data_IF_204180501772
#
_entry.id   IF_204180501772
#
_cell.length_a   1.000
_cell.length_b   1.000
_cell.length_c   1.000
_cell.angle_alpha   90.00
_cell.angle_beta   90.00
_cell.angle_gamma   90.00
#
_symmetry.space_group_name_H-M   'P 1'
#
loop_
_entity.id
_entity.type
_entity.pdbx_description
1 polymer ?
#
# COMPACT_ATOMS: atom_id res chain seq x y z
N UNK A 1 -63.31 -39.96 -1.89
CA UNK A 1 -63.71 -40.61 -3.20
C UNK A 1 -62.32 -39.74 -4.23
N UNK A 2 -61.28 -40.88 -3.87
CA UNK A 2 -61.13 -41.49 -5.26
C UNK A 2 -60.83 -43.01 -4.55
N UNK A 3 -61.24 -43.81 -4.83
CA UNK A 3 -61.11 -45.12 -4.73
C UNK A 3 -60.18 -46.17 -5.50
N UNK A 4 -59.57 -47.17 -4.52
CA UNK A 4 -59.44 -48.64 -4.77
C UNK A 4 -58.29 -49.12 -5.94
N UNK A 5 -57.59 -49.92 -5.78
CA UNK A 5 -57.09 -51.14 -5.29
C UNK A 5 -55.98 -51.94 -5.27
N UNK A 6 -55.63 -52.65 -3.61
CA UNK A 6 -55.89 -54.48 -3.94
C UNK A 6 -54.86 -54.67 -4.77
N UNK A 7 -53.85 -55.60 -5.13
CA UNK A 7 -53.49 -56.75 -4.12
C UNK A 7 -52.56 -57.67 -5.06
N UNK A 8 -51.72 -58.76 -4.63
CA UNK A 8 -51.03 -59.31 -4.22
C UNK A 8 -49.57 -59.82 -4.96
N UNK A 9 -49.05 -60.54 -4.09
CA UNK A 9 -47.73 -61.69 -4.97
C UNK A 9 -46.34 -61.86 -4.67
N UNK A 10 -46.39 -63.18 -3.78
CA UNK A 10 -45.38 -63.78 -3.36
C UNK A 10 -44.43 -64.53 -4.44
N UNK A 11 -42.91 -65.06 -4.16
CA UNK A 11 -42.95 -66.19 -4.38
C UNK A 11 -41.07 -66.09 -3.87
N UNK A 12 -40.81 -67.21 -2.87
CA UNK A 12 -39.71 -67.94 -2.38
C UNK A 12 -38.97 -68.22 -3.94
N UNK A 13 -37.33 -68.42 -3.54
CA UNK A 13 -36.27 -69.28 -4.03
C UNK A 13 -35.24 -68.90 -2.85
N UNK A 14 -34.82 -70.12 -2.69
CA UNK A 14 -33.42 -70.49 -2.10
C UNK A 14 -32.62 -71.54 -2.93
N UNK A 15 -31.87 -72.20 -3.01
CA UNK A 15 -30.68 -71.38 -2.94
C UNK A 15 -29.09 -72.28 -3.86
N UNK A 16 -27.98 -71.31 -3.69
CA UNK A 16 -26.90 -72.46 -4.46
C UNK A 16 -26.46 -72.46 -5.53
N UNK A 17 -25.37 -71.84 -6.47
CA UNK A 17 -24.33 -72.33 -7.24
C UNK A 17 -23.11 -71.61 -7.14
N UNK A 18 -22.11 -72.09 -6.67
CA UNK A 18 -20.77 -71.84 -6.85
C UNK A 18 -19.82 -71.49 -8.35
N UNK A 19 -19.14 -70.48 -8.78
CA UNK A 19 -18.62 -70.20 -9.80
C UNK A 19 -17.58 -69.55 -9.83
N UNK A 20 -16.44 -70.15 -9.48
CA UNK A 20 -15.23 -69.38 -8.98
C UNK A 20 -14.60 -68.52 -10.80
N UNK A 21 -14.87 -67.76 -10.93
CA UNK A 21 -14.08 -66.89 -11.91
C UNK A 21 -13.09 -65.64 -11.74
N UNK A 22 -12.01 -66.18 -11.94
CA UNK A 22 -10.92 -64.78 -11.69
C UNK A 22 -11.10 -64.07 -12.41
N UNK A 23 -10.96 -62.51 -12.43
CA UNK A 23 -10.85 -61.55 -13.10
C UNK A 23 -9.95 -60.57 -12.22
N UNK A 24 -8.83 -60.88 -12.91
CA UNK A 24 -8.04 -59.37 -12.89
C UNK A 24 -7.98 -58.34 -12.87
N UNK A 25 -8.61 -57.97 -11.60
CA UNK A 25 -8.86 -56.22 -11.98
C UNK A 25 -7.19 -55.74 -11.95
N UNK A 26 -7.06 -55.29 -12.93
CA UNK A 26 -6.51 -54.15 -13.50
C UNK A 26 -6.92 -52.87 -12.66
N UNK A 27 -6.84 -52.41 -11.55
CA UNK A 27 -6.93 -50.96 -11.48
C UNK A 27 -6.33 -50.21 -12.13
N UNK A 28 -6.72 -49.95 -13.42
CA UNK A 28 -6.01 -48.24 -14.19
C UNK A 28 -6.11 -47.47 -12.79
N UNK A 29 -5.53 -46.82 -12.82
CA UNK A 29 -5.77 -45.50 -12.04
C UNK A 29 -5.96 -44.81 -13.46
N UNK A 30 -7.16 -43.94 -13.48
CA UNK A 30 -7.29 -43.19 -13.88
C UNK A 30 -7.16 -42.10 -13.34
N UNK A 31 -5.91 -41.58 -13.59
CA UNK A 31 -5.02 -40.20 -12.75
C UNK A 31 -6.33 -39.40 -13.15
N UNK A 32 -7.66 -38.81 -12.81
CA UNK A 32 -8.69 -38.04 -12.67
C UNK A 32 -7.52 -36.47 -12.47
N UNK A 33 -7.41 -36.06 -13.52
CA UNK A 33 -6.61 -34.75 -13.23
C UNK A 33 -7.67 -34.18 -12.45
N UNK A 34 -6.98 -33.51 -11.43
CA UNK A 34 -7.59 -32.85 -10.39
C UNK A 34 -7.61 -31.33 -11.30
N UNK A 35 -8.52 -30.90 -11.79
CA UNK A 35 -8.21 -29.33 -12.61
C UNK A 35 -8.18 -28.40 -11.24
N UNK A 36 -7.83 -27.99 -11.10
CA UNK A 36 -7.27 -27.16 -10.07
C UNK A 36 -8.39 -25.91 -10.03
N UNK A 37 -9.24 -25.98 -8.84
CA UNK A 37 -10.11 -25.32 -8.62
C UNK A 37 -9.86 -23.87 -8.10
N UNK A 38 -10.15 -22.58 -8.93
CA UNK A 38 -9.61 -21.33 -8.54
C UNK A 38 -8.03 -21.11 -9.59
N UNK A 39 -8.65 -21.12 -10.86
CA UNK A 39 -8.20 -20.37 -11.82
C UNK A 39 -7.19 -18.72 -11.47
N UNK A 40 -5.97 -18.97 -10.96
CA UNK A 40 -5.37 -17.68 -10.61
C UNK A 40 -4.98 -17.70 -12.50
N UNK A 41 -5.71 -15.92 -12.57
CA UNK A 41 -5.03 -16.08 -14.09
C UNK A 41 -3.66 -15.83 -14.25
N UNK A 42 -2.99 -16.39 -15.44
CA UNK A 42 -1.38 -16.08 -15.50
C UNK A 42 -0.84 -15.21 -15.51
N UNK A 43 -1.58 -14.10 -15.44
CA UNK A 43 -1.09 -12.59 -15.44
C UNK A 43 -1.36 -12.08 -14.42
N UNK A 44 -1.91 -12.74 -13.18
CA UNK A 44 -1.94 -12.37 -11.95
C UNK A 44 -1.04 -12.50 -11.30
N UNK A 45 -0.73 -14.35 -11.72
CA UNK A 45 0.36 -15.14 -10.78
C UNK A 45 1.96 -14.41 -11.13
N UNK A 46 2.19 -14.27 -12.50
CA UNK A 46 3.75 -13.70 -12.72
C UNK A 46 3.57 -12.01 -12.26
N UNK A 47 2.55 -10.92 -11.74
CA UNK A 47 2.52 -9.89 -11.34
C UNK A 47 3.03 -10.52 -9.67
N UNK A 48 2.16 -10.58 -9.32
CA UNK A 48 2.50 -11.29 -7.85
C UNK A 48 3.96 -11.84 -7.83
N UNK A 49 4.68 -12.54 -8.16
CA UNK A 49 5.73 -12.99 -8.59
C UNK A 49 6.60 -12.03 -8.82
N UNK A 50 6.21 -10.95 -9.91
CA UNK A 50 7.17 -9.80 -9.81
C UNK A 50 7.46 -9.02 -8.59
N UNK A 51 5.88 -8.74 -8.02
CA UNK A 51 6.37 -7.93 -6.84
C UNK A 51 6.76 -8.35 -5.56
N UNK A 52 6.84 -9.99 -5.51
CA UNK A 52 7.16 -10.48 -4.54
C UNK A 52 9.21 -10.21 -4.84
N UNK A 53 9.39 -10.50 -6.04
CA UNK A 53 10.79 -10.18 -6.26
C UNK A 53 11.10 -9.02 -6.17
N UNK A 54 10.43 -7.68 -6.53
CA UNK A 54 10.85 -6.23 -6.36
C UNK A 54 11.52 -5.87 -4.37
N UNK A 55 9.83 -6.54 -3.72
CA UNK A 55 9.99 -5.96 -2.30
C UNK A 55 11.63 -6.97 -1.82
N UNK A 56 11.83 -8.18 -2.29
CA UNK A 56 13.47 -8.55 -1.96
C UNK A 56 14.82 -7.72 -2.75
N UNK A 57 14.45 -6.61 -3.91
CA UNK A 57 14.99 -5.91 -4.38
C UNK A 57 16.07 -6.93 -5.49
N UNK A 58 15.28 -7.76 -5.39
CA UNK A 58 15.76 -8.54 -6.80
C UNK A 58 14.98 -7.98 -8.17
N UNK A 59 15.63 -6.89 -8.55
CA UNK A 59 15.30 -6.50 -9.80
C UNK A 59 15.28 -7.33 -11.10
N UNK A 60 16.31 -7.92 -11.80
CA UNK A 60 16.41 -8.88 -12.63
C UNK A 60 15.11 -9.82 -12.95
N UNK A 61 14.96 -10.58 -11.71
CA UNK A 61 13.56 -11.59 -11.80
C UNK A 61 12.27 -11.15 -11.44
N UNK A 62 12.11 -9.50 -10.64
CA UNK A 62 10.83 -8.87 -10.49
C UNK A 62 10.88 -8.22 -12.38
N UNK A 63 11.54 -7.97 -13.21
CA UNK A 63 11.61 -7.27 -14.72
C UNK A 63 11.20 -8.90 -15.51
N UNK A 64 11.45 -9.65 -15.52
CA UNK A 64 11.46 -10.83 -15.72
C UNK A 64 9.89 -11.54 -15.81
N UNK A 65 9.32 -11.49 -14.45
CA UNK A 65 8.19 -12.08 -14.17
C UNK A 65 7.18 -10.86 -14.54
N UNK A 66 7.21 -9.73 -14.31
CA UNK A 66 6.70 -8.39 -15.03
C UNK A 66 6.19 -8.31 -16.48
N UNK A 67 7.85 -8.92 -17.21
CA UNK A 67 7.34 -9.17 -18.71
C UNK A 67 6.51 -10.43 -19.00
N UNK A 68 6.57 -11.12 -18.10
CA UNK A 68 5.83 -12.56 -18.78
C UNK A 68 3.88 -12.20 -18.35
N UNK A 69 3.58 -11.37 -17.55
CA UNK A 69 2.95 -10.78 -16.85
C UNK A 69 1.78 -9.79 -18.36
N UNK A 70 2.99 -9.07 -18.95
CA UNK A 70 2.48 -8.38 -19.90
C UNK A 70 2.47 -9.04 -21.60
N UNK A 71 2.78 -10.05 -21.05
CA UNK A 71 2.50 -10.80 -22.57
C UNK A 71 1.24 -11.43 -22.70
N UNK A 72 0.93 -11.34 -21.29
CA UNK A 72 -0.47 -12.49 -21.24
C UNK A 72 -1.44 -11.25 -21.44
N UNK A 73 -1.40 -10.30 -20.47
CA UNK A 73 -2.26 -8.84 -20.36
C UNK A 73 -1.57 -7.69 -20.45
N UNK A 74 -1.12 -7.30 -22.02
CA UNK A 74 -0.06 -6.35 -22.42
C UNK A 74 -0.41 -4.50 -21.36
N UNK A 75 -2.04 -4.26 -21.31
CA UNK A 75 -2.30 -3.17 -20.71
C UNK A 75 -2.71 -3.29 -19.05
N UNK A 76 -2.25 -4.67 -18.37
CA UNK A 76 -2.21 -4.94 -17.06
C UNK A 76 -2.16 -3.36 -16.33
N UNK A 77 -2.77 -3.00 -15.56
CA UNK A 77 -2.68 -1.50 -14.93
C UNK A 77 -1.58 -1.91 -13.34
N UNK A 78 -1.90 -2.77 -12.88
CA UNK A 78 -1.15 -3.23 -11.52
C UNK A 78 0.31 -3.98 -11.90
N UNK A 79 0.57 -4.63 -12.85
CA UNK A 79 1.38 -4.94 -13.97
C UNK A 79 2.21 -3.58 -14.22
N UNK A 80 1.84 -3.00 -14.65
CA UNK A 80 2.57 -1.73 -16.02
C UNK A 80 3.12 -0.59 -14.08
N UNK A 81 2.09 -0.70 -13.29
CA UNK A 81 2.97 0.01 -12.07
C UNK A 81 4.27 -0.62 -11.60
N UNK A 82 3.69 -1.58 -11.65
CA UNK A 82 5.16 -2.72 -11.25
C UNK A 82 6.15 -2.30 -11.50
N UNK A 83 5.90 -2.50 -13.00
CA UNK A 83 7.36 -2.35 -13.43
C UNK A 83 7.84 -1.28 -13.70
N UNK A 84 7.06 -0.10 -13.82
CA UNK A 84 7.33 1.03 -13.64
C UNK A 84 8.28 1.61 -12.02
N UNK A 85 8.10 0.86 -10.82
CA UNK A 85 9.13 0.43 -10.08
C UNK A 85 9.96 0.04 -9.88
N UNK A 86 10.50 -0.89 -11.13
CA UNK A 86 11.22 -1.67 -11.30
C UNK A 86 12.53 -0.82 -11.70
N UNK A 87 11.62 -0.35 -12.64
CA UNK A 87 12.72 0.78 -13.43
C UNK A 87 13.19 2.30 -12.81
N UNK A 88 12.09 2.58 -11.49
CA UNK A 88 12.15 4.00 -10.95
C UNK A 88 13.60 3.13 -10.39
N UNK A 89 13.71 1.93 -9.31
CA UNK A 89 15.00 1.21 -8.80
C UNK A 89 16.04 1.07 -9.11
N UNK A 90 16.11 0.99 -10.45
CA UNK A 90 17.14 0.58 -11.75
C UNK A 90 17.59 2.48 -11.57
N UNK A 91 16.80 2.97 -11.78
CA UNK A 91 17.01 4.92 -11.76
C UNK A 91 16.62 4.75 -13.13
N UNK A 92 16.13 4.43 -14.15
CA UNK A 92 15.53 4.35 -15.19
C UNK A 92 14.44 5.26 -15.96
N UNK A 93 15.07 6.69 -15.29
CA UNK A 93 13.62 7.35 -14.76
C UNK A 93 12.45 7.64 -16.22
N UNK A 94 12.93 7.70 -17.00
CA UNK A 94 12.10 7.79 -18.39
C UNK A 94 11.04 6.68 -18.38
N UNK A 95 11.22 5.29 -18.29
CA UNK A 95 10.68 4.25 -18.60
C UNK A 95 9.92 4.07 -17.27
N UNK A 96 10.62 4.53 -16.13
CA UNK A 96 9.71 4.31 -15.32
C UNK A 96 8.33 5.34 -15.24
N UNK A 97 8.25 6.80 -15.82
CA UNK A 97 7.40 7.61 -16.24
C UNK A 97 5.97 7.01 -17.15
N UNK A 98 7.01 6.80 -18.18
CA UNK A 98 6.43 5.66 -19.40
C UNK A 98 5.24 5.00 -18.55
N UNK A 99 5.66 3.88 -17.54
CA UNK A 99 4.99 2.87 -17.08
C UNK A 99 4.00 2.96 -16.35
N UNK A 100 4.14 4.30 -15.39
CA UNK A 100 2.89 5.03 -14.42
C UNK A 100 2.14 5.33 -15.48
N UNK A 101 2.95 6.09 -16.70
CA UNK A 101 1.19 6.84 -17.68
C UNK A 101 0.66 6.16 -18.37
N UNK A 102 1.24 4.92 -18.41
CA UNK A 102 0.67 3.94 -19.12
C UNK A 102 -0.17 2.71 -18.22
N UNK A 103 -0.25 2.86 -17.09
CA UNK A 103 -0.91 1.73 -15.63
C UNK A 103 -2.17 3.19 -15.79
N UNK A 104 -1.95 4.66 -15.15
CA UNK A 104 -3.14 5.55 -15.24
C UNK A 104 -3.73 5.23 -16.60
N UNK A 105 -3.19 5.27 -17.78
CA UNK A 105 -4.23 5.01 -18.87
C UNK A 105 -5.14 3.71 -18.74
N UNK A 106 -4.91 2.89 -19.02
CA UNK A 106 -5.59 1.34 -18.38
C UNK A 106 -6.36 1.47 -17.80
N UNK A 107 -6.22 2.01 -16.32
CA UNK A 107 -7.41 2.55 -15.39
C UNK A 107 -6.82 3.95 -14.48
N UNK A 108 -8.05 4.41 -14.79
CA UNK A 108 -7.73 6.09 -14.40
C UNK A 108 -8.08 5.89 -13.24
N UNK A 109 -8.63 5.15 -12.49
CA UNK A 109 -8.60 5.22 -11.03
C UNK A 109 -8.50 4.25 -10.18
N UNK A 110 -6.71 4.05 -10.79
CA UNK A 110 -6.14 3.22 -9.73
C UNK A 110 -5.25 4.02 -8.92
N UNK A 111 -5.89 4.29 -7.76
CA UNK A 111 -5.34 5.30 -6.89
C UNK A 111 -4.19 4.74 -6.11
N UNK A 112 -3.55 3.66 -5.67
CA UNK A 112 -1.97 3.03 -5.54
C UNK A 112 -1.55 3.70 -6.65
N UNK A 113 -1.48 3.12 -8.05
CA UNK A 113 -0.50 3.58 -9.15
C UNK A 113 -0.60 4.96 -8.95
N UNK A 114 -1.53 5.91 -8.76
CA UNK A 114 -1.43 7.37 -8.52
C UNK A 114 -0.56 8.25 -7.64
N UNK A 115 -0.77 7.73 -6.44
CA UNK A 115 0.18 7.72 -5.12
C UNK A 115 1.51 7.39 -5.28
N UNK A 116 1.74 5.85 -6.18
CA UNK A 116 3.20 5.68 -6.18
C UNK A 116 3.99 6.71 -7.47
N UNK A 117 3.47 6.99 -8.51
CA UNK A 117 3.45 7.94 -9.42
C UNK A 117 4.09 9.10 -8.72
N UNK A 118 3.02 10.20 -7.92
CA UNK A 118 3.18 11.05 -7.10
C UNK A 118 4.59 10.75 -6.48
N UNK A 119 4.88 9.71 -5.61
CA UNK A 119 6.27 9.79 -4.48
C UNK A 119 7.38 9.57 -6.26
N UNK A 120 6.80 8.97 -7.03
CA UNK A 120 8.55 9.06 -8.39
C UNK A 120 7.89 10.23 -8.65
N UNK A 121 7.33 11.39 -9.08
CA UNK A 121 7.43 12.46 -9.51
C UNK A 121 8.34 13.34 -8.73
N UNK A 122 7.57 13.50 -6.99
CA UNK A 122 8.17 14.52 -6.05
C UNK A 122 9.51 13.98 -5.75
N UNK A 123 10.71 12.98 -5.72
CA UNK A 123 11.29 12.21 -5.63
C UNK A 123 12.09 12.60 -6.76
N UNK A 124 11.74 12.96 -7.95
CA UNK A 124 12.50 14.23 -9.25
C UNK A 124 12.16 15.57 -9.11
N UNK A 125 11.32 16.14 -8.41
CA UNK A 125 11.69 17.50 -8.02
C UNK A 125 10.43 18.16 -9.16
N UNK A 126 9.68 16.65 -9.85
CA UNK A 126 8.44 17.62 -10.18
C UNK A 126 7.45 17.65 -9.47
N UNK A 127 7.51 18.70 -8.39
CA UNK A 127 6.97 18.93 -7.58
C UNK A 127 5.24 19.27 -7.40
N UNK A 128 5.21 20.18 -8.80
CA UNK A 128 3.55 20.52 -9.38
C UNK A 128 2.75 19.33 -9.55
N UNK A 129 3.49 18.48 -10.59
CA UNK A 129 3.22 17.18 -11.52
C UNK A 129 2.80 16.26 -9.97
N UNK A 130 3.65 16.12 -8.90
CA UNK A 130 3.56 15.20 -8.01
C UNK A 130 2.30 15.61 -7.17
N UNK A 131 1.96 16.45 -6.61
CA UNK A 131 0.82 17.64 -6.09
C UNK A 131 -0.63 17.26 -6.75
N UNK A 132 -0.59 17.15 -8.15
CA UNK A 132 -1.71 16.89 -8.52
C UNK A 132 -2.00 15.77 -8.85
N UNK A 133 -1.15 14.69 -9.24
CA UNK A 133 -1.37 13.02 -8.71
C UNK A 133 -1.78 13.29 -7.64
N UNK A 134 -1.13 13.58 -6.56
CA UNK A 134 -1.85 13.09 -5.11
C UNK A 134 -4.12 14.11 -4.78
N UNK A 135 -3.81 15.18 -5.55
CA UNK A 135 -5.27 15.77 -5.53
C UNK A 135 -6.16 15.00 -5.85
N UNK A 136 -5.53 14.16 -7.05
CA UNK A 136 -6.53 13.22 -8.18
C UNK A 136 -7.14 11.79 -7.08
N UNK A 137 -5.59 11.98 -6.08
CA UNK A 137 -5.74 10.08 -5.63
C UNK A 137 -6.74 10.39 -4.47
N UNK A 138 -6.58 12.01 -3.77
CA UNK A 138 -7.32 11.61 -2.63
C UNK A 138 -8.87 11.63 -2.72
N UNK A 139 -9.38 12.16 -4.40
CA UNK A 139 -10.93 11.91 -4.50
C UNK A 139 -11.69 10.72 -3.94
N UNK A 140 -10.63 9.81 -4.20
CA UNK A 140 -11.16 8.09 -4.22
C UNK A 140 -11.15 8.18 -2.31
N UNK A 141 -12.36 8.28 -2.09
CA UNK A 141 -13.28 7.99 -0.86
C UNK A 141 -12.85 6.14 -0.17
N UNK A 142 -13.01 5.75 -1.05
CA UNK A 142 -12.97 3.79 -0.16
C UNK A 142 -11.39 3.89 -0.87
N UNK A 143 -10.45 4.36 -0.56
CA UNK A 143 -9.02 4.14 -0.59
C UNK A 143 -8.59 4.25 0.50
N UNK A 144 -8.16 2.65 1.34
CA UNK A 144 -8.07 2.54 2.97
C UNK A 144 -6.92 3.71 3.32
N UNK A 145 -6.02 3.98 2.31
CA UNK A 145 -4.56 4.44 3.32
C UNK A 145 -4.79 6.10 2.86
N UNK A 146 -6.25 6.42 2.59
CA UNK A 146 -6.36 7.91 2.14
C UNK A 146 -5.87 8.86 2.93
N UNK A 147 -5.89 8.60 4.38
CA UNK A 147 -5.53 9.44 5.11
C UNK A 147 -3.75 9.74 5.17
N UNK A 148 -3.20 8.67 4.33
CA UNK A 148 -1.56 9.23 3.95
C UNK A 148 -1.35 9.76 2.74
N UNK A 149 -2.34 9.55 2.30
CA UNK A 149 -2.61 10.36 0.49
C UNK A 149 -2.96 11.84 0.80
N UNK A 150 -3.17 12.31 1.60
CA UNK A 150 -3.66 13.46 2.43
C UNK A 150 -2.53 14.32 3.02
N UNK A 151 -1.46 13.34 3.55
CA UNK A 151 -0.53 13.80 4.82
C UNK A 151 0.77 13.68 3.45
N UNK A 152 0.78 13.31 2.44
CA UNK A 152 1.85 13.25 1.22
C UNK A 152 1.38 14.66 0.50
N UNK A 153 0.21 14.86 0.13
CA UNK A 153 0.14 16.04 -0.58
C UNK A 153 -0.01 17.35 0.31
N UNK A 154 0.07 17.04 1.52
CA UNK A 154 0.57 18.24 2.46
C UNK A 154 2.03 18.65 2.25
N UNK A 155 2.71 17.08 2.32
CA UNK A 155 4.13 17.27 2.26
C UNK A 155 4.67 18.31 0.91
N UNK A 156 3.83 17.80 -0.02
CA UNK A 156 4.06 18.28 -1.42
C UNK A 156 3.52 19.79 -1.71
N UNK A 157 2.99 20.30 -0.92
CA UNK A 157 2.51 21.43 -0.92
C UNK A 157 3.19 22.23 0.10
N UNK A 158 3.62 22.06 1.09
CA UNK A 158 4.61 22.67 2.17
C UNK A 158 6.03 22.57 1.14
N UNK A 159 6.66 21.80 0.39
CA UNK A 159 7.75 21.82 -0.15
C UNK A 159 7.26 22.98 -1.32
N UNK A 160 6.38 22.95 -1.93
CA UNK A 160 5.64 24.56 -3.06
C UNK A 160 5.64 25.72 -2.31
N UNK A 161 5.66 25.61 -1.49
CA UNK A 161 5.73 26.83 -0.42
C UNK A 161 3.91 27.44 -0.23
N UNK A 162 3.27 26.10 -0.67
CA UNK A 162 1.48 26.67 0.03
C UNK A 162 1.29 25.93 0.79
N UNK A 163 2.27 26.97 2.23
CA UNK A 163 1.58 26.42 3.63
C UNK A 163 0.13 26.53 4.10
N UNK A 164 -1.06 26.88 3.23
CA UNK A 164 -2.00 27.36 4.25
C UNK A 164 -3.20 26.07 3.27
N UNK A 165 -2.24 25.51 1.92
CA UNK A 165 -3.28 24.30 1.30
C UNK A 165 -1.99 23.26 2.04
N UNK A 166 -1.06 23.10 2.46
CA UNK A 166 -0.64 22.16 2.97
C UNK A 166 -1.41 21.81 4.56
N UNK A 167 -1.07 23.07 5.40
CA UNK A 167 -2.27 22.67 6.95
C UNK A 167 -3.46 21.94 6.66
N UNK A 168 -4.27 22.60 5.43
CA UNK A 168 -5.61 21.99 4.97
C UNK A 168 -5.80 20.43 4.70
N UNK A 169 -4.44 19.97 3.95
CA UNK A 169 -4.39 18.70 3.47
C UNK A 169 -4.22 17.59 4.48
N UNK A 170 -3.15 18.24 5.88
CA UNK A 170 -2.81 17.67 6.73
C UNK A 170 -3.51 17.58 8.09
N UNK A 171 -4.55 18.38 8.19
CA UNK A 171 -5.76 18.36 9.23
C UNK A 171 -6.36 17.62 8.50
N UNK A 172 -6.37 17.47 7.65
CA UNK A 172 -7.81 16.05 6.48
C UNK A 172 -7.46 14.93 7.03
N UNK A 173 -5.46 14.67 6.60
CA UNK A 173 -5.64 13.48 7.56
C UNK A 173 -5.50 12.97 8.53
N UNK A 174 -5.38 14.10 9.81
CA UNK A 174 -5.32 13.88 10.83
C UNK A 174 -6.98 13.55 11.22
N UNK A 175 -7.89 14.13 11.05
CA UNK A 175 -8.99 13.70 10.97
C UNK A 175 -9.72 12.20 10.31
N UNK A 176 -9.02 11.66 9.22
CA UNK A 176 -9.30 10.36 8.99
C UNK A 176 -8.38 9.67 9.39
N UNK A 177 -7.06 9.66 10.19
CA UNK A 177 -6.47 8.85 10.75
C UNK A 177 -6.04 9.44 12.20
N UNK A 178 -6.01 9.55 13.31
CA UNK A 178 -5.40 10.09 14.70
C UNK A 178 -4.48 9.89 14.75
N UNK A 179 -4.12 8.95 14.18
CA UNK A 179 -2.56 7.54 14.50
C UNK A 179 -1.77 7.98 13.69
N UNK A 180 -1.63 8.87 12.68
CA UNK A 180 -0.56 8.98 11.57
C UNK A 180 0.44 10.18 12.36
N UNK A 181 1.69 9.58 13.21
CA UNK A 181 2.38 10.84 13.62
C UNK A 181 3.17 11.81 13.01
N UNK A 182 3.34 11.33 11.44
CA UNK A 182 4.54 12.22 10.29
C UNK A 182 3.63 13.68 10.50
N UNK A 183 1.91 13.47 10.30
CA UNK A 183 0.98 14.85 9.92
C UNK A 183 1.31 15.44 11.24
N UNK A 184 1.21 15.17 12.14
CA UNK A 184 1.42 16.01 13.21
C UNK A 184 3.29 16.73 13.41
N UNK A 185 3.96 15.97 13.09
CA UNK A 185 5.17 16.56 12.81
C UNK A 185 5.41 17.58 11.62
N UNK A 186 5.32 17.15 10.57
CA UNK A 186 4.83 18.08 9.29
C UNK A 186 4.27 19.56 9.61
N UNK A 187 3.02 19.45 10.13
CA UNK A 187 2.37 20.42 11.06
C UNK A 187 3.23 21.09 11.97
N UNK A 188 3.68 20.98 13.27
CA UNK A 188 4.74 21.37 14.08
C UNK A 188 5.44 22.15 13.55
N UNK A 189 5.74 21.63 12.46
CA UNK A 189 6.85 22.18 11.39
C UNK A 189 6.68 23.73 10.78
N UNK A 190 5.06 23.57 10.04
CA UNK A 190 4.94 24.60 9.22
C UNK A 190 4.31 25.83 10.51
N UNK A 191 3.40 25.53 11.90
CA UNK A 191 3.14 26.09 12.51
C UNK A 191 4.21 26.84 13.14
N UNK A 192 5.44 26.56 13.66
CA UNK A 192 7.11 26.70 13.72
C UNK A 192 7.39 28.30 12.77
N UNK A 193 7.35 28.00 11.66
CA UNK A 193 7.81 28.72 10.57
C UNK A 193 6.74 30.18 10.51
N UNK A 194 5.20 29.67 10.77
CA UNK A 194 4.41 30.54 10.70
C UNK A 194 4.43 31.49 12.13
N UNK A 195 5.40 31.39 12.80
CA UNK A 195 5.33 31.90 14.12
C UNK A 195 3.95 31.64 15.02
N UNK A 196 3.45 30.55 14.45
CA UNK A 196 2.03 29.96 15.79
C UNK A 196 2.67 28.74 16.92
N UNK A 197 3.75 29.42 17.63
CA UNK A 197 4.39 28.51 18.55
C UNK A 197 3.55 27.42 18.94
N UNK A 198 2.74 28.08 19.90
CA UNK A 198 1.79 27.29 20.69
C UNK A 198 0.45 26.15 20.03
N UNK A 199 0.68 26.36 18.69
CA UNK A 199 -0.22 25.61 18.10
C UNK A 199 1.07 24.47 17.46
N UNK A 200 2.78 24.85 17.08
CA UNK A 200 3.26 24.39 17.19
C UNK A 200 3.61 23.08 18.35
N UNK A 201 3.74 23.62 19.26
CA UNK A 201 3.36 23.13 20.63
C UNK A 201 3.01 21.69 20.52
N UNK A 202 1.40 22.09 20.41
CA UNK A 202 0.63 20.81 20.76
C UNK A 202 0.37 19.95 19.57
N UNK A 203 0.91 20.28 18.29
CA UNK A 203 1.10 18.97 17.38
C UNK A 203 2.41 18.59 17.45
N UNK A 204 3.56 18.74 17.98
CA UNK A 204 4.41 18.26 18.52
C UNK A 204 4.89 17.17 19.82
N UNK A 205 3.89 17.56 20.69
CA UNK A 205 3.69 17.19 21.47
C UNK A 205 3.11 15.89 21.74
N UNK A 206 1.82 16.05 20.62
CA UNK A 206 1.16 15.11 19.91
C UNK A 206 2.10 13.96 18.65
N UNK A 207 2.83 14.09 18.52
CA UNK A 207 3.61 13.37 17.39
C UNK A 207 4.77 12.27 18.58
N UNK A 208 5.31 13.48 19.55
CA UNK A 208 6.12 12.82 20.37
C UNK A 208 5.41 11.80 21.29
N UNK A 209 4.15 11.84 21.49
CA UNK A 209 2.93 10.46 22.38
C UNK A 209 3.11 9.53 21.17
N UNK A 210 2.93 10.12 19.75
CA UNK A 210 2.40 8.81 19.10
C UNK A 210 4.09 7.79 18.56
N UNK A 211 5.01 8.60 18.22
CA UNK A 211 6.54 8.35 17.75
C UNK A 211 7.60 8.41 18.69
N UNK A 212 7.17 8.32 19.69
CA UNK A 212 8.47 9.18 20.43
C UNK A 212 9.35 10.31 20.79
N UNK A 213 10.48 10.13 20.77
CA UNK A 213 11.34 11.82 20.46
C UNK A 213 12.48 11.06 19.69
N UNK A 214 12.50 11.56 18.15
CA UNK A 214 13.39 11.54 17.71
C UNK A 214 14.52 12.82 17.79
N UNK A 215 15.59 12.61 17.32
CA UNK A 215 17.25 14.11 17.75
C UNK A 215 16.03 15.80 16.53
N UNK A 216 15.72 15.37 15.03
CA UNK A 216 15.01 16.45 14.78
C UNK A 216 13.36 17.02 15.45
N UNK A 217 12.80 16.30 16.68
CA UNK A 217 11.69 16.50 17.16
C UNK A 217 12.15 17.07 18.57
N UNK A 218 13.21 16.60 19.15
CA UNK A 218 13.77 17.35 20.35
C UNK A 218 14.48 18.53 20.17
N UNK A 219 14.76 19.01 18.75
CA UNK A 219 15.37 20.06 18.17
C UNK A 219 14.34 20.88 17.91
N UNK A 220 13.31 20.49 17.06
CA UNK A 220 12.09 21.33 17.30
C UNK A 220 11.04 21.66 18.11
N UNK A 221 11.71 20.89 19.42
CA UNK A 221 11.11 21.26 20.70
C UNK A 221 11.59 22.28 21.63
N UNK A 222 13.37 22.21 21.20
CA UNK A 222 14.07 23.16 21.86
C UNK A 222 13.37 24.34 21.49
N UNK A 223 13.46 24.67 19.74
CA UNK A 223 13.49 25.83 19.06
C UNK A 223 12.48 26.41 19.07
N UNK A 224 11.20 25.48 19.50
CA UNK A 224 9.79 26.33 20.26
C UNK A 224 9.56 26.62 21.59
N UNK A 225 10.33 26.30 21.98
CA UNK A 225 10.54 26.70 23.70
C UNK A 225 11.57 27.27 23.73
N UNK A 226 12.32 27.90 22.83
CA UNK A 226 13.43 29.39 22.78
C UNK A 226 12.69 30.10 22.26
N UNK A 227 11.34 30.18 21.54
CA UNK A 227 10.56 31.12 20.79
C UNK A 227 9.64 31.54 21.47
N UNK A 228 9.30 30.65 22.74
CA UNK A 228 8.31 31.07 23.26
C UNK A 228 8.99 31.64 24.88
N UNK A 229 10.24 31.99 25.17
CA UNK A 229 10.43 32.37 26.33
C UNK A 229 10.86 31.48 27.15
N UNK A 230 10.47 30.15 27.43
CA UNK A 230 10.47 28.73 28.14
C UNK A 230 11.74 28.52 28.15
N UNK A 231 12.29 28.89 29.33
CA UNK A 231 13.75 28.83 29.99
C UNK A 231 13.93 27.25 29.97
N UNK A 232 12.78 27.00 30.92
CA UNK A 232 13.40 24.90 31.13
C UNK A 232 12.73 24.05 30.33
N UNK A 233 11.87 24.28 29.82
CA UNK A 233 11.75 23.24 28.80
C UNK A 233 12.79 23.25 27.01
N UNK A 234 13.64 24.90 27.17
CA UNK A 234 14.54 24.94 25.80
C UNK A 234 15.99 24.31 27.15
N UNK A 235 16.08 24.58 28.39
CA UNK A 235 17.79 23.56 29.00
C UNK A 235 16.94 22.17 28.83
N UNK A 236 15.75 21.84 28.94
CA UNK A 236 15.88 20.34 29.05
C UNK A 236 15.75 19.65 28.15
N UNK A 237 15.46 19.88 26.83
CA UNK A 237 15.53 19.57 25.19
C UNK A 237 17.09 19.75 25.00
N UNK A 238 17.83 20.39 25.08
CA UNK A 238 19.70 20.66 24.86
C UNK A 238 20.29 19.55 25.64
N UNK A 239 19.81 19.37 26.80
CA UNK A 239 20.62 18.24 27.44
C UNK A 239 20.22 16.73 27.04
N UNK A 240 19.37 16.47 26.95
CA UNK A 240 18.63 15.43 25.90
C UNK A 240 19.31 15.10 24.35
N UNK A 241 19.57 16.70 23.59
CA UNK A 241 20.04 16.42 22.45
C UNK A 241 21.62 16.18 22.64
N UNK A 242 22.09 16.70 23.71
CA UNK A 242 23.71 16.22 23.86
C UNK A 242 23.73 15.01 24.68
N UNK A 243 23.25 14.05 25.62
CA UNK A 243 23.24 12.95 25.80
C UNK A 243 22.93 12.13 24.40
N UNK A 244 22.54 12.13 23.20
CA UNK A 244 22.56 11.45 21.72
C UNK A 244 23.88 11.82 21.46
N UNK A 245 24.62 12.97 21.23
CA UNK A 245 25.81 12.83 20.57
C UNK A 245 26.92 12.44 21.15
N UNK A 246 26.87 12.01 22.53
CA UNK A 246 27.34 11.05 23.77
C UNK A 246 27.16 10.20 23.47
N UNK A 247 26.48 9.55 22.53
CA UNK A 247 25.78 7.66 22.79
C UNK A 247 26.97 6.92 22.10
N UNK A 248 28.02 6.20 22.38
CA UNK A 248 29.14 5.42 22.12
C UNK A 248 28.75 4.48 21.04
#
# INVERSE_FOLDING_TARGET
MTRRHALPGSRSLRPMLIGLFGAVWLAGCSSQAVQPESGTNPSEAYTQLGMAYLERDNLPRAQRALNRALEVAPNDAETLQALAMVYQRQGEHELADEHFLRALSSNAGFTRARNNYAAFLYDRGRLRDACSQLEQATQDTQYDNRAQLFANLGQCQREMGDLDAAVTSLERAQAIDMRSPRSYFTLAEIEYAQGNHSRAWEQLQSFMRLAGTTPASLELARDIADARGDIENRRFFTEQLNALGHAP
#
